data_IF_040410013407
#
_entry.id   IF_040410013407
#
_cell.length_a   1.000
_cell.length_b   1.000
_cell.length_c   1.000
_cell.angle_alpha   90.00
_cell.angle_beta   90.00
_cell.angle_gamma   90.00
#
_symmetry.space_group_name_H-M   'P 1'
#
loop_
_entity.id
_entity.type
_entity.pdbx_description
1 polymer ?
#
# COMPACT_ATOMS: atom_id res chain seq x y z
N UNK A 1 17.20 -4.85 -20.35
CA UNK A 1 15.92 -4.57 -19.12
C UNK A 1 14.71 -5.22 -19.88
N UNK A 2 13.88 -6.03 -19.25
CA UNK A 2 12.30 -6.40 -19.63
C UNK A 2 11.11 -5.67 -19.35
N UNK A 3 10.44 -5.61 -19.77
CA UNK A 3 8.85 -4.91 -18.87
C UNK A 3 8.31 -5.95 -18.90
N UNK A 4 7.72 -6.06 -17.53
CA UNK A 4 6.12 -7.26 -17.30
C UNK A 4 4.70 -6.20 -17.15
N UNK A 5 4.17 -6.42 -17.23
CA UNK A 5 3.01 -5.92 -17.37
C UNK A 5 1.78 -6.87 -16.79
N UNK A 6 1.55 -6.88 -15.31
CA UNK A 6 0.30 -7.37 -14.97
C UNK A 6 -1.08 -6.47 -14.72
N UNK A 7 -2.09 -7.42 -14.82
CA UNK A 7 -3.51 -6.74 -14.90
C UNK A 7 -3.87 -7.59 -13.37
N UNK A 8 -5.02 -7.05 -12.42
CA UNK A 8 -5.44 -7.60 -11.54
C UNK A 8 -7.19 -7.01 -11.87
N UNK A 9 -7.75 -8.09 -12.06
CA UNK A 9 -9.65 -7.70 -12.14
C UNK A 9 -9.81 -7.69 -11.13
N UNK A 10 -10.04 -9.39 -10.46
CA UNK A 10 -10.91 -9.32 -8.88
C UNK A 10 -9.50 -9.47 -7.85
N UNK A 11 -9.80 -8.56 -7.19
CA UNK A 11 -9.18 -8.46 -5.69
C UNK A 11 -9.88 -8.36 -4.82
N UNK A 12 -9.89 -9.63 -3.62
CA UNK A 12 -10.24 -9.39 -2.35
C UNK A 12 -9.50 -8.22 -2.02
N UNK A 13 -10.32 -7.50 -1.35
CA UNK A 13 -9.76 -6.32 -0.35
C UNK A 13 -9.81 -6.93 1.14
N UNK A 14 -11.11 -7.84 1.35
CA UNK A 14 -10.95 -8.55 3.04
C UNK A 14 -9.81 -9.20 3.19
N UNK A 15 -9.19 -9.82 1.92
CA UNK A 15 -8.12 -11.16 1.97
C UNK A 15 -6.56 -10.64 2.27
N UNK A 16 -6.96 -8.88 1.69
CA UNK A 16 -5.66 -8.11 1.85
C UNK A 16 -5.36 -7.10 2.88
N UNK A 17 -6.72 -7.03 3.86
CA UNK A 17 -6.86 -5.77 4.48
C UNK A 17 -5.83 -5.89 5.92
N UNK A 18 -5.62 -7.05 6.46
CA UNK A 18 -4.04 -6.82 7.22
C UNK A 18 -2.47 -6.25 6.70
N UNK A 19 -2.31 -5.93 5.71
CA UNK A 19 -1.46 -5.87 4.70
C UNK A 19 -1.86 -4.21 4.35
N UNK A 20 -2.77 -3.41 3.79
CA UNK A 20 -3.50 -2.22 3.68
C UNK A 20 -3.51 -1.36 4.95
N UNK A 21 -4.30 -1.95 6.29
CA UNK A 21 -4.60 -1.45 6.99
C UNK A 21 -3.34 -0.33 7.39
N UNK A 22 -1.90 -1.08 7.94
CA UNK A 22 -0.82 -0.56 8.29
C UNK A 22 -0.26 0.23 7.15
N UNK A 23 -0.02 -0.03 5.78
CA UNK A 23 -0.08 1.10 4.68
C UNK A 23 -0.83 2.25 4.62
N UNK A 24 -1.73 2.27 4.89
CA UNK A 24 -2.79 3.51 5.49
C UNK A 24 -2.78 4.15 6.27
N UNK A 25 -2.24 3.61 7.40
CA UNK A 25 -2.01 4.00 8.76
C UNK A 25 -0.77 4.65 8.58
N UNK A 26 -0.03 3.98 8.00
CA UNK A 26 1.46 4.94 7.82
C UNK A 26 1.53 6.10 6.65
N UNK A 27 0.65 6.09 5.46
CA UNK A 27 0.33 7.24 4.89
C UNK A 27 -0.14 8.15 5.16
N UNK A 28 -0.85 8.02 6.09
CA UNK A 28 -1.69 9.06 6.78
C UNK A 28 -1.03 9.67 8.18
N UNK A 29 -0.02 9.14 8.68
CA UNK A 29 0.67 9.59 9.45
C UNK A 29 1.70 10.32 8.69
N UNK A 30 2.33 9.95 7.82
CA UNK A 30 3.54 10.83 6.63
C UNK A 30 2.48 12.17 6.31
N UNK A 31 1.25 11.66 6.24
CA UNK A 31 0.46 13.23 4.93
C UNK A 31 0.31 14.08 6.24
N UNK A 32 -0.18 13.40 7.39
CA UNK A 32 -0.20 14.55 8.42
C UNK A 32 0.74 15.18 9.22
N UNK A 33 2.33 15.06 9.05
CA UNK A 33 3.51 15.67 9.92
C UNK A 33 3.23 16.97 9.84
N UNK A 34 2.36 18.10 9.05
CA UNK A 34 2.78 19.25 8.67
C UNK A 34 1.80 20.11 10.17
N UNK A 35 0.84 19.29 10.67
CA UNK A 35 -0.18 20.13 11.56
C UNK A 35 -0.26 19.89 13.30
N UNK A 36 -0.39 20.81 13.59
CA UNK A 36 -1.10 20.19 15.38
C UNK A 36 -1.73 19.51 15.27
N UNK A 37 -2.46 18.88 14.50
CA UNK A 37 -3.43 17.75 14.75
C UNK A 37 -2.67 16.67 14.39
N UNK A 38 -1.24 16.78 13.35
CA UNK A 38 -0.61 15.61 13.23
C UNK A 38 0.57 15.35 14.04
N UNK A 39 0.74 15.52 14.93
CA UNK A 39 1.89 15.60 16.11
C UNK A 39 0.57 14.80 17.11
N UNK A 40 -0.37 14.91 17.32
CA UNK A 40 -1.42 13.56 18.29
C UNK A 40 -1.67 12.93 17.63
N UNK A 41 -1.87 13.01 16.42
CA UNK A 41 -2.28 11.59 15.69
C UNK A 41 -1.27 10.22 15.13
N UNK A 42 -0.42 11.10 14.68
CA UNK A 42 1.09 10.27 14.65
C UNK A 42 1.83 9.58 15.91
N UNK A 43 1.24 10.28 17.31
CA UNK A 43 2.03 9.35 18.64
C UNK A 43 0.73 8.31 19.14
N UNK A 44 -0.28 8.59 17.80
CA UNK A 44 -1.60 7.63 18.41
C UNK A 44 -1.77 6.63 17.34
N UNK A 45 -0.82 5.45 17.37
CA UNK A 45 -0.85 4.23 16.05
C UNK A 45 -2.45 3.71 16.07
N UNK A 46 -2.69 3.30 17.16
CA UNK A 46 -3.81 2.13 17.23
C UNK A 46 -5.41 3.78 16.64
N UNK A 47 -4.98 4.66 16.86
CA UNK A 47 -6.12 5.53 16.96
C UNK A 47 -5.75 5.44 14.97
N UNK A 48 -4.63 5.91 14.28
CA UNK A 48 -4.52 5.20 12.80
C UNK A 48 -4.67 4.24 12.90
N UNK A 49 -4.54 3.31 12.92
CA UNK A 49 -4.72 1.94 12.43
C UNK A 49 -6.31 1.63 12.74
N UNK A 50 -7.31 2.23 13.51
CA UNK A 50 -8.77 2.19 13.49
C UNK A 50 -9.52 3.37 12.65
N UNK A 51 -8.84 4.07 12.63
CA UNK A 51 -9.37 4.98 11.10
C UNK A 51 -9.16 4.81 9.74
N UNK A 52 -7.77 3.96 9.74
CA UNK A 52 -7.24 3.42 8.38
C UNK A 52 -8.45 2.20 8.14
N UNK A 53 -8.41 1.15 9.19
CA UNK A 53 -9.99 0.25 8.87
C UNK A 53 -11.16 0.99 8.72
N UNK A 54 -11.90 1.94 9.58
CA UNK A 54 -12.84 2.15 8.93
C UNK A 54 -12.78 2.66 7.46
N UNK A 55 -12.15 3.52 7.64
CA UNK A 55 -12.12 4.17 5.89
C UNK A 55 -12.17 3.18 4.53
N UNK A 56 -11.52 2.06 5.11
CA UNK A 56 -11.31 0.57 3.91
C UNK A 56 -12.83 0.40 4.09
N UNK A 57 -13.46 -0.07 5.29
CA UNK A 57 -14.75 -1.07 5.35
C UNK A 57 -15.80 0.05 4.43
N UNK A 58 -15.55 1.75 4.72
CA UNK A 58 -16.62 2.42 4.13
C UNK A 58 -16.84 2.82 2.87
N UNK A 59 -15.57 2.44 2.00
CA UNK A 59 -15.27 3.07 0.67
C UNK A 59 -15.85 2.34 -0.14
N UNK A 60 -16.14 2.39 -1.34
CA UNK A 60 -16.55 1.83 -2.47
C UNK A 60 -15.71 0.85 -2.86
N UNK A 61 -15.94 0.06 -3.91
CA UNK A 61 -14.65 -0.90 -4.60
C UNK A 61 -13.71 0.16 -5.70
N UNK A 62 -14.60 0.92 -5.98
CA UNK A 62 -13.62 2.09 -7.23
C UNK A 62 -12.63 3.34 -6.58
N UNK A 63 -13.56 3.42 -5.07
CA UNK A 63 -12.27 3.97 -4.41
C UNK A 63 -11.06 3.27 -3.69
N UNK A 64 -11.48 2.08 -3.66
CA UNK A 64 -10.51 1.37 -3.12
C UNK A 64 -9.12 0.50 -3.85
N UNK A 65 -9.65 0.53 -4.76
CA UNK A 65 -8.57 0.96 -6.18
C UNK A 65 -8.10 1.24 -6.23
N UNK A 66 -8.49 3.29 -6.34
CA UNK A 66 -7.66 3.98 -6.14
C UNK A 66 -7.04 4.46 -4.83
N UNK A 67 -7.64 3.92 -3.82
CA UNK A 67 -6.39 3.87 -2.56
C UNK A 67 -5.14 3.18 -3.11
N UNK A 68 -5.18 1.65 -3.25
CA UNK A 68 -4.95 0.58 -3.75
C UNK A 68 -3.71 1.63 -4.56
N UNK A 69 -3.93 2.21 -5.90
CA UNK A 69 -2.92 2.19 -6.88
C UNK A 69 -2.13 3.38 -6.14
N UNK A 70 -2.72 4.66 -5.15
CA UNK A 70 -1.72 5.44 -4.38
C UNK A 70 -0.57 4.45 -3.66
N UNK A 71 -1.05 3.67 -2.87
CA UNK A 71 -0.62 3.15 -1.36
C UNK A 71 0.81 2.16 -2.19
N UNK A 72 0.63 1.82 -3.94
CA UNK A 72 1.48 0.85 -4.29
C UNK A 72 2.55 1.77 -4.77
N UNK A 73 1.98 2.87 -5.41
CA UNK A 73 2.75 3.70 -5.89
C UNK A 73 3.77 4.66 -4.60
N UNK A 74 3.55 4.91 -3.94
CA UNK A 74 3.51 5.53 -2.59
C UNK A 74 5.06 4.73 -1.40
N UNK A 75 4.16 3.41 -1.71
CA UNK A 75 5.22 2.12 -1.20
C UNK A 75 6.06 1.08 -1.96
N UNK A 76 6.44 1.98 -3.38
CA UNK A 76 7.27 1.22 -4.59
C UNK A 76 8.32 0.63 -4.17
N UNK A 77 9.33 1.19 -3.33
CA UNK A 77 10.70 0.84 -3.50
C UNK A 77 10.48 -0.67 -2.09
N UNK A 78 9.57 -0.15 -1.24
CA UNK A 78 9.30 -1.46 -0.18
C UNK A 78 8.98 -2.99 -0.90
N UNK A 79 7.72 -2.49 -1.96
CA UNK A 79 7.55 -3.50 -3.11
C UNK A 79 8.65 -4.16 -3.62
N UNK A 80 9.47 -3.63 -4.42
CA UNK A 80 10.45 -4.20 -5.13
C UNK A 80 11.42 -4.46 -4.01
N UNK A 81 11.66 -3.91 -2.68
CA UNK A 81 12.94 -5.23 -2.19
C UNK A 81 12.28 -6.15 -1.57
N UNK A 82 10.86 -6.66 -1.67
CA UNK A 82 9.58 -7.84 -1.05
C UNK A 82 9.65 -8.86 -2.15
N UNK A 83 9.26 -7.82 -3.09
CA UNK A 83 8.95 -8.75 -4.66
C UNK A 83 10.61 -9.81 -4.85
N UNK A 84 11.57 -8.33 -4.86
CA UNK A 84 13.07 -9.18 -5.20
C UNK A 84 13.44 -10.33 -4.34
N UNK A 85 12.72 -10.14 -2.73
CA UNK A 85 13.25 -11.32 -1.92
C UNK A 85 12.44 -12.52 -2.29
N UNK A 86 11.65 -12.48 -2.35
CA UNK A 86 10.47 -13.61 -2.84
C UNK A 86 10.64 -13.87 -3.61
N UNK A 87 11.58 -13.61 -4.64
CA UNK A 87 11.86 -14.11 -5.91
C UNK A 87 13.06 -14.90 -5.58
N UNK A 88 13.99 -14.25 -4.57
CA UNK A 88 15.44 -15.00 -4.35
C UNK A 88 15.21 -16.12 -3.25
N UNK A 89 13.80 -16.24 -2.37
CA UNK A 89 13.88 -17.30 -1.54
C UNK A 89 13.40 -18.27 -2.24
N UNK A 90 12.84 -18.38 -3.89
CA UNK A 90 12.80 -19.42 -4.37
C UNK A 90 14.06 -20.15 -5.79
N UNK A 91 15.21 -19.48 -5.57
CA UNK A 91 16.46 -19.27 -6.18
C UNK A 91 16.13 -18.75 -7.24
N UNK A 92 15.29 -17.40 -7.21
CA UNK A 92 15.67 -16.87 -8.81
C UNK A 92 15.96 -15.22 -8.76
N UNK A 93 17.46 -15.18 -9.25
CA UNK A 93 18.00 -13.92 -9.38
C UNK A 93 17.85 -12.91 -10.17
N UNK A 94 16.59 -12.37 -9.82
CA UNK A 94 16.52 -10.97 -9.98
C UNK A 94 16.66 -9.83 -9.58
N UNK A 95 16.80 -8.49 -10.39
CA UNK A 95 16.42 -7.64 -10.03
C UNK A 95 15.22 -6.84 -10.70
N UNK A 96 14.23 -6.26 -9.76
CA UNK A 96 13.18 -5.68 -9.98
C UNK A 96 13.59 -4.19 -9.91
N UNK A 97 13.61 -3.42 -11.50
CA UNK A 97 13.75 -1.84 -11.27
C UNK A 97 12.66 -0.60 -11.08
N UNK A 98 11.45 -1.11 -11.16
CA UNK A 98 10.44 -0.25 -11.39
C UNK A 98 9.08 -1.09 -10.81
N UNK A 99 8.41 -0.19 -10.38
CA UNK A 99 6.93 -0.54 -10.10
C UNK A 99 6.33 0.76 -10.53
N UNK A 100 4.92 0.52 -11.28
CA UNK A 100 3.82 1.46 -11.61
C UNK A 100 2.54 0.45 -11.07
N UNK A 101 1.39 1.53 -10.79
CA UNK A 101 0.05 0.96 -10.57
C UNK A 101 -0.36 2.30 -11.50
N UNK A 102 -1.30 2.17 -11.79
CA UNK A 102 -2.45 2.41 -12.72
C UNK A 102 -3.74 1.60 -12.90
N UNK A 103 -5.23 2.32 -12.47
CA UNK A 103 -6.29 2.45 -12.40
C UNK A 103 -6.28 2.01 -13.83
N UNK A 104 -7.01 1.37 -15.30
CA UNK A 104 -7.82 1.25 -16.02
C UNK A 104 -8.96 1.58 -16.41
#
# INVERSE_FOLDING_TARGET
>A
MIELKVLIDDLDYDSIAEYLIPALAESMARDQKGGILGGVLANNPDMLTSMARTLLGTLSQEKRDELLVQLLNKNREKLLQKATQAATDKGIQVKLCDLTARKF
#
